data_IF_040061486809
#
_entry.id   IF_040061486809
#
_cell.length_a   1.000
_cell.length_b   1.000
_cell.length_c   1.000
_cell.angle_alpha   90.00
_cell.angle_beta   90.00
_cell.angle_gamma   90.00
#
_symmetry.space_group_name_H-M   'P 1'
#
loop_
_entity.id
_entity.type
_entity.pdbx_description
1 polymer ?
#
# COMPACT_ATOMS: atom_id res chain seq x y z
N UNK A 1 -7.69 -0.65 27.51
CA UNK A 1 -6.66 -0.65 26.98
C UNK A 1 -6.73 0.21 25.72
N UNK A 2 -5.67 1.16 25.52
CA UNK A 2 -5.68 2.10 24.15
C UNK A 2 -5.14 0.80 22.87
N UNK A 3 -5.55 1.04 21.85
CA UNK A 3 -5.29 0.61 20.86
C UNK A 3 -4.22 1.52 20.22
N UNK A 4 -3.43 1.10 19.13
CA UNK A 4 -3.21 2.33 18.03
C UNK A 4 -2.51 0.85 16.64
N UNK A 5 -3.04 1.45 15.85
CA UNK A 5 -2.82 0.65 14.54
C UNK A 5 -2.16 2.03 13.41
N UNK A 6 -1.00 1.29 13.66
CA UNK A 6 0.26 2.28 12.68
C UNK A 6 0.02 1.63 11.38
N UNK A 7 0.89 2.37 10.24
CA UNK A 7 1.50 2.05 9.36
C UNK A 7 2.29 3.04 8.44
N UNK A 8 3.03 2.49 7.65
CA UNK A 8 4.07 3.53 6.81
C UNK A 8 3.18 4.32 6.06
N UNK A 9 3.42 5.20 5.05
CA UNK A 9 2.81 5.77 4.05
C UNK A 9 2.64 4.82 2.96
N UNK A 10 3.14 3.84 2.90
CA UNK A 10 2.59 2.97 1.65
C UNK A 10 1.02 2.00 1.58
N UNK A 11 0.61 2.80 3.46
CA UNK A 11 -0.78 3.34 3.32
C UNK A 11 -1.12 3.78 2.35
N UNK A 12 -3.16 3.98 1.68
CA UNK A 12 -3.14 5.29 1.21
C UNK A 12 -4.01 5.73 2.38
N UNK A 13 -4.43 5.42 3.39
CA UNK A 13 -5.12 6.30 4.24
C UNK A 13 -4.35 7.16 4.96
N UNK A 14 -4.57 8.28 5.37
CA UNK A 14 -4.74 9.32 6.08
C UNK A 14 -5.00 9.84 7.27
N UNK A 15 -5.95 9.31 7.45
CA UNK A 15 -7.65 8.78 8.44
C UNK A 15 -7.84 7.61 8.26
N UNK A 16 -8.56 7.33 9.48
CA UNK A 16 -9.68 5.84 9.32
C UNK A 16 -10.72 6.91 10.08
N UNK A 17 -11.91 6.37 9.09
CA UNK A 17 -13.56 6.79 9.45
C UNK A 17 -13.92 5.64 10.51
N UNK A 18 -14.69 6.17 11.66
CA UNK A 18 -15.26 4.98 12.18
C UNK A 18 -14.06 4.30 13.00
N UNK A 19 -12.96 4.76 13.91
CA UNK A 19 -12.47 4.27 14.38
C UNK A 19 -13.10 3.51 15.45
N UNK A 20 -12.40 2.36 16.18
CA UNK A 20 -12.56 1.51 16.99
C UNK A 20 -12.55 1.62 18.37
N UNK A 21 -13.27 1.60 19.71
CA UNK A 21 -12.92 2.62 20.46
C UNK A 21 -12.40 2.17 21.25
N UNK A 22 -11.27 2.98 21.85
CA UNK A 22 -10.23 3.27 22.38
C UNK A 22 -8.97 3.53 21.30
N UNK A 23 -8.99 3.63 20.31
CA UNK A 23 -8.23 3.40 19.37
C UNK A 23 -7.99 4.96 18.37
N UNK A 24 -6.81 4.47 17.86
CA UNK A 24 -5.95 5.67 17.31
C UNK A 24 -5.45 4.72 16.16
N UNK A 25 -5.41 5.99 15.35
CA UNK A 25 -4.63 5.45 13.64
C UNK A 25 -3.88 6.10 13.47
N UNK A 26 -2.30 5.80 13.36
CA UNK A 26 -0.89 7.32 13.19
C UNK A 26 -0.33 6.27 11.24
N UNK A 27 -0.18 6.98 10.74
CA UNK A 27 0.64 6.90 9.51
C UNK A 27 2.18 7.62 9.87
N UNK A 28 3.09 6.74 9.37
CA UNK A 28 4.34 6.71 9.67
C UNK A 28 4.88 7.12 8.55
N UNK A 29 5.26 8.55 8.08
CA UNK A 29 5.68 8.81 6.74
C UNK A 29 6.93 8.56 6.43
N UNK A 30 7.08 7.90 5.08
CA UNK A 30 8.26 7.87 4.04
C UNK A 30 8.97 9.04 3.98
N UNK A 31 10.13 9.58 3.48
CA UNK A 31 10.54 10.86 2.41
C UNK A 31 10.78 10.24 0.82
N UNK A 32 10.57 11.62 -0.18
CA UNK A 32 10.42 11.37 -1.08
C UNK A 32 11.44 12.65 -1.50
N UNK A 33 12.74 12.43 -1.83
CA UNK A 33 13.45 13.07 -2.78
C UNK A 33 13.25 13.50 -3.81
N UNK A 34 13.24 14.82 -4.40
CA UNK A 34 12.67 15.29 -5.99
C UNK A 34 14.16 16.30 -5.83
N UNK A 35 14.84 16.47 -6.70
CA UNK A 35 15.88 17.12 -6.69
C UNK A 35 16.58 17.44 -5.28
N UNK A 36 17.11 18.78 -5.09
CA UNK A 36 17.22 18.65 -3.76
C UNK A 36 15.96 18.70 -2.64
N UNK A 37 15.09 19.39 -3.18
CA UNK A 37 13.80 18.59 -2.53
C UNK A 37 13.50 17.73 -1.61
N UNK A 38 13.05 17.62 -0.89
CA UNK A 38 12.94 16.39 0.29
C UNK A 38 11.51 16.44 1.08
N UNK A 39 10.12 15.74 0.40
CA UNK A 39 8.95 15.76 0.78
C UNK A 39 8.60 14.60 1.60
N UNK A 40 7.62 15.26 2.84
CA UNK A 40 7.50 14.09 3.81
C UNK A 40 6.56 13.53 3.45
N UNK A 41 5.80 12.55 3.43
CA UNK A 41 4.68 11.68 2.70
C UNK A 41 3.41 12.11 4.24
N UNK A 42 3.73 13.12 4.34
CA UNK A 42 2.21 13.21 5.51
C UNK A 42 0.96 13.75 4.92
N UNK A 43 0.15 14.01 5.52
CA UNK A 43 -1.13 14.49 5.55
C UNK A 43 -1.67 15.52 4.90
N UNK A 44 -0.18 16.98 4.76
CA UNK A 44 0.00 17.97 4.57
C UNK A 44 1.01 18.00 3.15
N UNK A 45 1.35 16.99 2.57
CA UNK A 45 2.02 17.09 1.42
C UNK A 45 1.04 17.27 0.21
N UNK A 46 1.15 17.87 -0.61
CA UNK A 46 0.74 18.41 -1.69
C UNK A 46 1.47 17.52 -2.63
N UNK A 47 0.71 16.28 -3.06
CA UNK A 47 1.23 15.49 -4.22
C UNK A 47 1.59 15.94 -5.68
N UNK A 48 0.66 16.68 -5.55
CA UNK A 48 0.30 17.27 -7.45
C UNK A 48 1.61 18.24 -7.66
N UNK A 49 2.27 19.19 -6.81
CA UNK A 49 3.57 19.58 -6.55
C UNK A 49 4.68 18.98 -7.03
N UNK A 50 4.06 17.68 -5.91
CA UNK A 50 5.44 17.16 -6.17
C UNK A 50 5.97 16.13 -6.61
N UNK A 51 4.64 15.85 -7.52
CA UNK A 51 4.66 14.79 -9.35
C UNK A 51 5.12 15.97 -10.18
N UNK A 52 4.31 17.11 -10.00
CA UNK A 52 4.91 18.21 -11.22
C UNK A 52 6.62 18.10 -10.76
N UNK A 53 7.32 18.49 -9.99
CA UNK A 53 8.31 18.71 -10.09
C UNK A 53 9.55 17.18 -10.36
N UNK A 54 8.48 16.13 -9.83
CA UNK A 54 9.75 15.14 -10.56
C UNK A 54 9.45 14.93 -11.66
N UNK A 55 8.54 15.22 -12.71
CA UNK A 55 8.33 14.84 -13.57
C UNK A 55 9.49 15.72 -14.86
N UNK A 56 9.55 17.39 -13.68
CA UNK A 56 10.40 18.41 -14.52
C UNK A 56 11.78 18.38 -14.29
N UNK A 57 12.08 17.46 -13.43
CA UNK A 57 13.49 17.02 -12.78
C UNK A 57 14.27 16.43 -13.64
N UNK A 58 15.67 16.54 -14.45
CA UNK A 58 16.40 15.77 -14.50
C UNK A 58 17.22 14.50 -13.47
N UNK A 59 17.45 14.77 -12.67
CA UNK A 59 17.89 13.74 -11.66
C UNK A 59 17.01 12.98 -11.11
N UNK A 60 17.70 11.67 -10.71
CA UNK A 60 16.97 10.57 -10.28
C UNK A 60 16.14 11.43 -8.95
N UNK A 61 15.13 10.82 -8.81
CA UNK A 61 14.18 11.37 -7.47
C UNK A 61 14.45 9.72 -6.79
N UNK A 62 14.28 9.54 -5.55
CA UNK A 62 14.26 8.73 -4.57
C UNK A 62 13.19 8.61 -3.73
N UNK A 63 13.08 7.47 -2.66
CA UNK A 63 12.52 7.45 -0.70
C UNK A 63 13.35 6.90 -0.28
N UNK A 64 13.12 7.40 1.10
CA UNK A 64 13.57 7.14 1.83
C UNK A 64 12.37 6.17 2.74
N UNK A 65 12.83 5.25 4.15
CA UNK A 65 11.58 4.94 5.21
C UNK A 65 11.74 5.24 6.12
N UNK A 66 10.67 5.09 7.06
CA UNK A 66 10.89 6.26 8.37
C UNK A 66 12.16 5.55 9.34
N UNK A 67 12.39 6.34 10.30
CA UNK A 67 13.93 5.80 10.86
C UNK A 67 13.16 5.00 12.17
N UNK A 68 13.93 4.30 12.78
CA UNK A 68 13.31 3.28 14.11
C UNK A 68 12.78 4.67 15.43
N UNK A 69 13.52 5.40 15.00
CA UNK A 69 12.94 6.93 15.96
C UNK A 69 11.63 7.30 15.67
N UNK A 70 11.10 7.54 14.43
CA UNK A 70 9.99 7.21 13.89
C UNK A 70 8.23 6.58 14.27
N UNK A 71 9.31 5.63 14.19
CA UNK A 71 8.23 4.33 14.70
C UNK A 71 8.29 4.38 16.52
N UNK A 72 9.13 4.14 16.93
CA UNK A 72 8.98 4.66 18.67
C UNK A 72 8.50 5.86 19.16
N UNK A 73 8.16 7.11 18.06
CA UNK A 73 7.03 8.27 18.45
C UNK A 73 5.88 7.54 18.55
N UNK A 74 5.80 6.53 17.22
CA UNK A 74 4.47 6.68 16.73
C UNK A 74 3.61 5.24 18.19
N UNK A 75 4.08 4.66 18.72
CA UNK A 75 4.33 3.56 19.82
C UNK A 75 3.67 4.48 21.06
N UNK A 76 4.12 5.64 21.55
CA UNK A 76 3.72 6.35 22.97
C UNK A 76 2.38 6.28 23.56
N UNK A 77 2.38 5.79 24.41
CA UNK A 77 0.54 6.11 24.93
C UNK A 77 -0.67 4.97 24.37
N UNK A 78 -0.24 4.07 23.80
CA UNK A 78 -0.60 2.96 23.74
C UNK A 78 -0.27 1.62 24.45
N UNK A 79 -1.35 0.94 24.72
CA UNK A 79 -0.95 -0.71 25.09
C UNK A 79 -0.90 -1.76 24.35
N UNK A 80 -1.62 -1.91 23.17
CA UNK A 80 -1.51 -2.56 22.49
C UNK A 80 -1.38 -2.17 20.59
N UNK A 81 -0.35 -2.42 20.28
CA UNK A 81 0.24 -1.50 19.13
C UNK A 81 0.51 -2.56 17.60
N UNK A 82 -0.83 -2.31 16.80
CA UNK A 82 -0.30 -2.85 15.80
C UNK A 82 0.39 -2.31 14.27
N UNK A 83 1.51 -2.51 13.75
CA UNK A 83 2.31 -1.97 12.76
C UNK A 83 1.93 -2.77 11.44
N UNK A 84 1.53 -2.06 10.75
CA UNK A 84 1.68 -2.55 9.03
C UNK A 84 2.14 -1.59 7.88
N UNK A 85 3.43 -2.76 7.88
CA UNK A 85 3.90 -1.83 6.62
C UNK A 85 4.12 -2.14 5.10
N UNK A 86 4.49 -1.84 3.98
CA UNK A 86 5.23 -2.07 3.27
C UNK A 86 6.06 -3.04 2.89
N UNK A 87 5.84 -3.69 1.77
CA UNK A 87 6.74 -4.96 2.12
C UNK A 87 8.31 -4.65 2.02
N UNK A 88 8.62 -5.61 3.23
CA UNK A 88 10.30 -5.30 3.47
C UNK A 88 11.45 -5.69 2.77
N UNK A 89 11.08 -6.73 1.36
CA UNK A 89 11.71 -6.67 0.45
C UNK A 89 11.86 -5.81 -0.82
N UNK A 90 11.23 -4.31 -0.43
CA UNK A 90 11.24 -3.61 -1.88
C UNK A 90 11.70 -1.92 -0.77
N UNK A 91 11.54 -2.17 0.34
CA UNK A 91 11.48 -1.02 1.91
C UNK A 91 12.41 -1.09 2.92
N UNK A 92 12.74 -0.47 3.62
CA UNK A 92 13.73 -0.98 5.30
C UNK A 92 12.72 -0.73 6.13
N UNK A 93 11.50 -0.19 5.59
CA UNK A 93 10.44 0.33 6.57
C UNK A 93 9.97 -0.85 7.73
N UNK A 94 10.18 -2.20 7.33
CA UNK A 94 9.26 -3.52 7.88
C UNK A 94 10.82 -3.30 9.37
N UNK A 95 12.03 -3.34 8.95
CA UNK A 95 12.64 -3.42 9.49
C UNK A 95 12.94 -2.32 10.78
N UNK A 96 13.01 -1.09 10.00
CA UNK A 96 12.94 -0.10 10.90
C UNK A 96 11.93 -0.03 12.04
N UNK A 97 10.65 -0.77 12.11
CA UNK A 97 9.47 -0.71 12.84
C UNK A 97 9.84 -1.70 13.69
N UNK A 98 10.70 -2.97 13.05
CA UNK A 98 11.12 -4.23 13.95
C UNK A 98 12.07 -3.73 15.16
N UNK A 99 13.34 -3.11 14.90
CA UNK A 99 14.28 -2.66 15.55
C UNK A 99 13.22 -1.62 16.62
N UNK A 100 12.39 -0.21 15.87
CA UNK A 100 12.17 0.59 16.86
C UNK A 100 11.29 -0.57 18.07
N UNK A 101 10.46 -1.43 17.68
CA UNK A 101 9.51 -2.32 18.96
C UNK A 101 10.51 -3.19 19.88
N UNK A 102 11.90 -3.49 19.51
CA UNK A 102 12.52 -4.22 19.85
C UNK A 102 13.17 -3.18 21.30
N UNK A 103 13.50 -1.84 20.54
CA UNK A 103 14.41 -0.92 21.53
C UNK A 103 13.31 -0.15 22.45
N UNK A 104 11.68 -0.23 21.74
CA UNK A 104 10.48 0.23 22.47
C UNK A 104 10.33 -0.59 24.01
N UNK A 105 10.26 -2.08 23.65
CA UNK A 105 9.63 -2.82 24.41
C UNK A 105 10.72 -3.11 25.58
N UNK A 106 12.32 -2.33 25.30
CA UNK A 106 13.31 -2.31 26.47
C UNK A 106 12.51 -1.63 27.95
N UNK A 107 12.35 -0.32 27.21
CA UNK A 107 11.19 0.64 28.19
C UNK A 107 9.89 0.32 28.15
N UNK A 108 9.48 -0.34 27.93
CA UNK A 108 7.98 -1.07 27.85
C UNK A 108 7.51 -2.30 27.63
N UNK A 109 8.00 -2.70 28.90
CA UNK A 109 8.03 -4.45 29.01
C UNK A 109 6.62 -5.12 29.18
N UNK A 110 5.29 -4.00 29.34
CA UNK A 110 4.16 -4.58 29.53
C UNK A 110 2.72 -4.26 28.21
N UNK A 111 4.08 -3.37 27.11
CA UNK A 111 3.45 -3.25 25.81
C UNK A 111 3.25 -4.35 24.84
N UNK A 112 2.10 -4.45 24.36
CA UNK A 112 1.97 -5.34 23.56
C UNK A 112 2.13 -5.02 21.62
N UNK A 113 3.15 -5.42 20.86
CA UNK A 113 3.46 -4.87 20.01
C UNK A 113 3.97 -5.65 19.15
N UNK A 114 2.98 -5.59 17.55
CA UNK A 114 2.84 -6.87 16.48
C UNK A 114 3.53 -5.96 15.08
N UNK A 115 4.46 -6.00 14.26
CA UNK A 115 4.60 -5.39 13.20
C UNK A 115 4.76 -6.58 11.96
N UNK A 116 3.45 -6.30 11.11
CA UNK A 116 3.23 -7.12 10.22
C UNK A 116 4.24 -6.45 8.99
N UNK A 117 4.57 -7.50 7.87
CA UNK A 117 5.27 -7.44 6.72
C UNK A 117 4.20 -7.76 5.91
N UNK A 118 3.64 -6.29 5.32
CA UNK A 118 2.61 -6.81 4.57
C UNK A 118 2.54 -7.74 3.13
N UNK A 119 4.12 -7.68 2.52
CA UNK A 119 4.48 -8.19 1.67
C UNK A 119 3.80 -7.73 -0.01
N UNK A 120 3.71 -6.88 0.27
CA UNK A 120 2.53 -5.69 -0.69
C UNK A 120 2.80 -4.11 -0.46
N UNK A 121 2.00 -3.48 -1.20
CA UNK A 121 1.77 -1.69 -1.25
C UNK A 121 0.45 -1.27 -1.32
N UNK A 122 -0.08 -0.09 -1.11
CA UNK A 122 -1.32 0.22 -1.57
C UNK A 122 -2.19 0.15 -1.06
N UNK A 123 -3.51 -0.58 -1.86
CA UNK A 123 -4.56 -1.03 -1.38
C UNK A 123 -4.63 -2.40 -0.71
N UNK A 124 -3.50 -3.48 -0.77
CA UNK A 124 -3.77 -4.80 0.03
C UNK A 124 -3.17 -3.79 1.50
N UNK A 125 -2.10 -3.06 1.66
CA UNK A 125 -1.61 -2.57 2.70
C UNK A 125 -3.02 -1.75 3.64
N UNK A 126 -4.48 -1.40 2.77
CA UNK A 126 -5.21 -0.43 3.20
C UNK A 126 -6.11 -1.47 3.45
N UNK A 127 -6.52 -2.66 2.79
CA UNK A 127 -6.93 -3.73 3.09
C UNK A 127 -6.46 -3.82 4.35
N UNK A 128 -5.52 -4.43 4.94
CA UNK A 128 -4.98 -4.78 6.19
C UNK A 128 -5.69 -3.99 7.08
N UNK A 129 -5.30 -2.53 7.37
CA UNK A 129 -5.51 -1.76 8.23
C UNK A 129 -6.77 -1.91 8.29
N UNK A 130 -7.48 -1.47 7.22
CA UNK A 130 -9.03 -1.18 7.68
C UNK A 130 -9.63 -2.94 8.13
N UNK A 131 -9.29 -3.98 7.81
CA UNK A 131 -9.51 -5.47 8.77
C UNK A 131 -9.02 -4.74 10.23
N UNK A 132 -7.76 -4.71 10.48
CA UNK A 132 -7.17 -4.56 11.85
C UNK A 132 -8.81 -3.72 12.29
N UNK A 133 -8.51 -2.42 12.53
CA UNK A 133 -9.52 -1.29 12.62
C UNK A 133 -10.88 -2.19 13.13
N UNK A 134 -11.52 -3.10 12.02
CA UNK A 134 -13.03 -4.06 12.18
C UNK A 134 -12.74 -5.13 13.37
N UNK A 135 -11.44 -6.05 13.54
CA UNK A 135 -11.41 -6.51 14.62
C UNK A 135 -11.30 -6.32 16.09
N UNK A 136 -10.44 -5.11 16.04
CA UNK A 136 -10.58 -3.92 17.07
C UNK A 136 -11.99 -3.50 17.54
N UNK A 137 -12.29 -3.22 17.13
CA UNK A 137 -13.94 -2.91 16.98
C UNK A 137 -14.94 -4.34 17.37
N UNK A 138 -14.44 -5.28 16.49
CA UNK A 138 -15.02 -6.65 17.62
C UNK A 138 -14.70 -7.23 19.03
N UNK A 139 -13.74 -6.01 19.81
CA UNK A 139 -13.98 -6.63 20.96
C UNK A 139 -12.48 -7.53 21.05
N UNK A 140 -11.98 -7.93 20.07
CA UNK A 140 -11.00 -9.24 20.58
C UNK A 140 -10.05 -8.75 20.87
N UNK A 141 -9.18 -9.54 22.01
CA UNK A 141 -7.72 -9.51 22.16
C UNK A 141 -6.97 -9.16 21.38
N UNK A 142 -5.32 -8.80 21.76
CA UNK A 142 -4.16 -8.72 21.23
C UNK A 142 -3.92 -9.59 20.32
N UNK A 143 -3.66 -11.17 21.30
CA UNK A 143 -3.47 -12.10 20.84
C UNK A 143 -4.41 -12.62 19.38
N UNK A 144 -5.96 -12.33 19.94
CA UNK A 144 -6.94 -12.93 18.54
C UNK A 144 -6.51 -12.13 17.37
N UNK A 145 -6.43 -10.60 17.42
CA UNK A 145 -6.14 -9.90 16.79
C UNK A 145 -5.02 -10.33 15.80
N UNK A 146 -3.97 -10.77 16.59
CA UNK A 146 -3.07 -10.88 15.74
C UNK A 146 -3.03 -12.11 14.86
N UNK A 147 -3.75 -13.03 15.20
CA UNK A 147 -4.19 -14.66 14.77
C UNK A 147 -4.86 -14.19 13.88
N UNK A 148 -5.88 -13.68 13.83
CA UNK A 148 -7.15 -12.96 12.91
C UNK A 148 -6.53 -12.44 11.88
N UNK A 149 -5.85 -11.25 11.69
CA UNK A 149 -5.17 -10.63 10.67
C UNK A 149 -3.92 -10.98 10.06
N UNK A 150 -3.14 -12.54 10.63
CA UNK A 150 -2.21 -12.89 9.92
C UNK A 150 -2.90 -13.89 9.29
N UNK A 151 -3.72 -14.36 9.79
CA UNK A 151 -5.06 -15.41 8.90
C UNK A 151 -5.24 -14.67 7.39
N UNK A 152 -5.84 -13.31 7.47
CA UNK A 152 -6.86 -12.35 6.88
C UNK A 152 -5.62 -12.35 5.43
N UNK A 153 -4.60 -11.85 6.09
CA UNK A 153 -3.51 -11.57 5.19
C UNK A 153 -3.17 -12.70 4.25
N UNK A 154 -3.28 -14.01 3.98
CA UNK A 154 -3.15 -15.12 3.72
C UNK A 154 -4.19 -15.20 2.72
N UNK A 155 -5.12 -14.31 2.72
CA UNK A 155 -6.17 -14.39 1.97
C UNK A 155 -6.49 -13.45 0.87
N UNK A 156 -5.56 -12.30 1.07
CA UNK A 156 -5.86 -11.10 0.21
C UNK A 156 -4.85 -11.61 -0.75
N UNK A 157 -4.66 -10.11 -1.66
CA UNK A 157 -3.57 -9.49 -3.05
C UNK A 157 -3.66 -8.44 -3.05
N UNK A 158 -2.29 -8.46 -3.84
CA UNK A 158 -2.32 -6.97 -4.89
C UNK A 158 -2.61 -7.49 -6.59
N UNK A 159 -2.73 -7.17 -6.82
CA UNK A 159 -2.64 -6.19 -8.28
C UNK A 159 -2.67 -4.91 -8.71
N UNK A 160 -1.27 -4.62 -9.35
CA UNK A 160 -1.31 -3.24 -10.00
C UNK A 160 -1.20 -3.36 -11.61
N UNK A 161 -1.65 -1.97 -11.88
CA UNK A 161 -1.80 -1.53 -13.33
C UNK A 161 -0.87 -0.02 -13.14
N UNK A 162 0.12 -0.21 -14.13
CA UNK A 162 0.86 0.91 -14.51
C UNK A 162 1.34 1.20 -16.12
N UNK A 163 1.23 2.85 -16.18
CA UNK A 163 1.45 3.26 -17.07
C UNK A 163 2.75 3.34 -17.20
N UNK A 164 3.33 4.21 -16.32
CA UNK A 164 5.20 3.85 -16.10
C UNK A 164 5.49 3.24 -14.88
N UNK A 165 6.68 2.89 -15.61
CA UNK A 165 7.67 2.28 -14.28
C UNK A 165 8.83 2.36 -14.14
N UNK A 166 9.09 4.15 -14.36
CA UNK A 166 10.76 4.61 -14.77
C UNK A 166 11.42 5.10 -13.06
N UNK A 167 10.24 5.35 -11.68
CA UNK A 167 10.82 5.59 -10.86
C UNK A 167 11.21 3.83 -10.22
N UNK A 168 9.98 2.73 -10.47
CA UNK A 168 10.45 1.68 -9.95
C UNK A 168 12.02 1.04 -10.98
N UNK A 169 12.38 1.34 -11.87
CA UNK A 169 13.01 1.12 -12.34
C UNK A 169 14.74 1.81 -11.59
N UNK A 170 14.53 3.19 -11.96
CA UNK A 170 15.35 4.00 -10.87
C UNK A 170 16.14 3.83 -9.49
N UNK A 171 14.75 2.87 -9.28
CA UNK A 171 15.03 2.94 -7.51
C UNK A 171 15.68 1.76 -7.50
N UNK A 172 15.42 0.55 -8.56
CA UNK A 172 16.19 -1.06 -7.90
C UNK A 172 14.80 -1.54 -7.31
N UNK A 173 13.34 -1.13 -7.92
CA UNK A 173 12.42 -1.81 -7.14
C UNK A 173 11.78 -2.60 -8.30
N UNK A 174 12.30 -2.34 -9.32
CA UNK A 174 11.86 -3.16 -10.92
C UNK A 174 12.88 -3.92 -11.84
N UNK A 175 13.02 -4.97 -11.68
CA UNK A 175 14.14 -5.81 -12.47
C UNK A 175 14.01 -4.71 -14.24
N UNK A 176 15.30 -3.90 -14.60
CA UNK A 176 15.61 -3.63 -16.10
C UNK A 176 15.22 -3.93 -17.18
N UNK A 177 14.99 -5.31 -16.74
CA UNK A 177 14.57 -6.42 -18.02
C UNK A 177 12.89 -6.04 -18.19
N UNK A 178 11.93 -5.85 -17.08
CA UNK A 178 10.86 -5.43 -17.23
C UNK A 178 10.63 -4.48 -17.74
N UNK A 179 11.09 -3.63 -17.20
CA UNK A 179 11.51 -2.10 -17.74
C UNK A 179 12.11 -2.03 -19.10
N UNK A 180 12.52 -2.41 -19.91
CA UNK A 180 12.78 -2.58 -21.34
C UNK A 180 11.08 -2.49 -21.84
N UNK A 181 10.23 -2.16 -21.32
CA UNK A 181 8.79 -1.64 -21.91
C UNK A 181 8.76 0.15 -22.00
N UNK A 182 9.53 0.49 -21.12
CA UNK A 182 9.63 1.86 -20.87
C UNK A 182 9.83 2.73 -21.98
N UNK A 183 9.07 3.13 -22.22
CA UNK A 183 8.93 4.24 -23.45
C UNK A 183 7.97 3.61 -25.02
N UNK A 184 7.48 2.55 -24.15
CA UNK A 184 6.60 1.82 -25.56
C UNK A 184 5.18 2.91 -25.14
N UNK A 185 4.91 3.50 -26.38
CA UNK A 185 3.38 4.33 -26.40
C UNK A 185 2.32 3.69 -25.92
N UNK A 186 1.45 3.75 -25.43
CA UNK A 186 0.29 2.71 -24.37
C UNK A 186 0.25 1.86 -24.09
N UNK A 187 1.31 1.22 -23.16
CA UNK A 187 1.84 -0.11 -23.11
C UNK A 187 1.06 0.53 -21.49
N UNK A 188 0.55 -0.53 -20.85
CA UNK A 188 -0.14 -1.17 -19.01
C UNK A 188 0.32 -2.03 -18.87
N UNK A 189 1.39 -2.28 -17.87
CA UNK A 189 1.75 -3.63 -17.19
C UNK A 189 0.72 -3.59 -15.91
N UNK A 190 0.27 -4.79 -16.34
CA UNK A 190 -0.43 -5.38 -15.46
C UNK A 190 0.08 -6.50 -14.26
N UNK A 191 0.23 -6.37 -12.89
CA UNK A 191 1.20 -7.21 -12.30
C UNK A 191 0.48 -7.20 -10.88
N UNK A 192 1.33 -8.32 -10.21
CA UNK A 192 1.22 -8.44 -8.32
C UNK A 192 2.65 -8.42 -7.85
N UNK A 193 2.00 -8.66 -6.30
CA UNK A 193 3.00 -8.69 -5.45
C UNK A 193 3.27 -10.54 -5.42
N UNK A 194 4.50 -10.47 -5.43
CA UNK A 194 4.68 -12.04 -5.54
C UNK A 194 4.77 -12.35 -3.81
N UNK A 195 4.95 -13.96 -3.70
CA UNK A 195 5.02 -14.26 -2.35
C UNK A 195 5.91 -13.96 -1.48
N UNK A 196 6.68 -13.14 -1.98
CA UNK A 196 8.50 -12.48 -1.38
C UNK A 196 8.16 -11.31 -1.31
N UNK A 197 7.38 -10.41 -1.92
CA UNK A 197 6.75 -8.94 -1.53
C UNK A 197 7.37 -8.32 -2.65
N UNK A 198 8.01 -9.11 -3.82
CA UNK A 198 8.20 -8.40 -5.21
C UNK A 198 7.49 -8.36 -6.64
N UNK A 199 7.51 -7.32 -6.94
CA UNK A 199 7.05 -6.76 -7.75
C UNK A 199 7.17 -7.90 -9.37
N UNK A 200 6.01 -8.74 -9.80
CA UNK A 200 6.59 -9.52 -10.54
C UNK A 200 4.66 -9.13 -11.88
N UNK A 201 5.07 -9.15 -12.83
CA UNK A 201 4.44 -8.66 -14.41
C UNK A 201 3.55 -9.88 -15.09
N UNK A 202 2.92 -9.77 -14.80
CA UNK A 202 1.31 -10.68 -15.15
C UNK A 202 1.30 -10.54 -16.67
N UNK A 203 0.76 -9.19 -16.98
CA UNK A 203 0.40 -8.75 -18.29
C UNK A 203 1.50 -7.67 -18.91
N UNK A 204 1.26 -7.20 -20.23
CA UNK A 204 1.40 -6.17 -20.91
C UNK A 204 0.08 -5.73 -22.03
N UNK A 205 -0.60 -5.36 -21.65
CA UNK A 205 -1.69 -4.47 -21.99
C UNK A 205 -1.46 -3.17 -23.04
N UNK A 206 -2.06 -3.19 -24.45
CA UNK A 206 -2.06 -2.18 -25.03
C UNK A 206 -3.03 -1.64 -25.13
N UNK A 207 -3.35 -0.08 -24.15
CA UNK A 207 -3.97 0.68 -24.35
C UNK A 207 -5.44 0.29 -23.26
N UNK A 208 -5.95 1.13 -22.38
CA UNK A 208 -6.39 0.91 -21.23
C UNK A 208 -7.60 0.13 -21.48
N UNK A 209 -8.37 -0.23 -22.14
CA UNK A 209 -9.51 -0.98 -22.45
C UNK A 209 -8.81 -2.61 -22.35
N UNK A 210 -8.21 -2.90 -22.66
CA UNK A 210 -7.03 -4.30 -22.87
C UNK A 210 -6.78 -4.19 -21.49
N UNK A 211 -6.00 -3.36 -20.60
CA UNK A 211 -5.51 -3.30 -19.44
C UNK A 211 -7.00 -3.52 -18.43
N UNK A 212 -7.91 -3.18 -18.43
CA UNK A 212 -9.02 -3.50 -17.55
C UNK A 212 -9.43 -4.67 -17.65
N UNK A 213 -9.81 -5.25 -18.94
CA UNK A 213 -10.13 -6.78 -19.29
C UNK A 213 -8.58 -7.39 -18.71
N UNK A 214 -7.56 -7.35 -18.87
CA UNK A 214 -6.20 -8.20 -18.46
C UNK A 214 -6.28 -7.92 -17.04
N UNK A 215 -6.71 -6.85 -16.27
CA UNK A 215 -7.01 -6.85 -15.15
C UNK A 215 -8.38 -7.79 -14.14
N UNK A 216 -8.91 -7.71 -15.13
CA UNK A 216 -10.31 -8.53 -14.22
C UNK A 216 -9.57 -9.67 -14.76
N UNK A 217 -9.54 -10.08 -15.67
CA UNK A 217 -8.85 -11.52 -16.21
C UNK A 217 -8.17 -12.25 -15.07
N UNK A 218 -7.14 -11.74 -14.43
CA UNK A 218 -6.32 -11.86 -13.12
C UNK A 218 -6.70 -12.10 -12.11
N UNK A 219 -7.70 -11.14 -11.63
CA UNK A 219 -8.81 -10.89 -10.47
C UNK A 219 -9.36 -12.28 -10.44
N UNK A 220 -9.70 -13.04 -11.50
CA UNK A 220 -10.61 -14.05 -11.41
C UNK A 220 -9.71 -15.32 -11.23
N UNK A 221 -8.81 -15.65 -12.30
CA UNK A 221 -7.67 -16.09 -11.92
C UNK A 221 -6.64 -16.21 -10.80
N UNK A 222 -6.74 -15.39 -9.72
CA UNK A 222 -6.50 -15.54 -8.56
C UNK A 222 -7.12 -16.04 -7.65
N UNK A 223 -8.38 -15.87 -7.98
CA UNK A 223 -9.09 -16.47 -7.04
C UNK A 223 -10.76 -15.62 -6.19
N UNK A 224 -10.55 -14.55 -6.87
CA UNK A 224 -11.68 -13.64 -6.52
C UNK A 224 -13.19 -13.86 -6.62
N UNK A 225 -13.72 -14.06 -5.37
CA UNK A 225 -15.34 -14.65 -5.34
C UNK A 225 -16.16 -13.62 -5.27
N UNK A 226 -16.16 -12.31 -5.03
CA UNK A 226 -17.36 -10.81 -4.61
C UNK A 226 -16.86 -10.43 -3.00
N UNK A 227 -15.35 -10.82 -2.63
CA UNK A 227 -14.73 -9.95 -1.63
C UNK A 227 -15.31 -8.48 -1.81
N UNK A 228 -14.37 -8.00 -0.73
CA UNK A 228 -13.97 -7.08 -0.55
C UNK A 228 -12.68 -6.71 -1.67
N UNK A 229 -13.01 -4.95 -1.95
CA UNK A 229 -11.65 -4.53 -2.87
C UNK A 229 -11.42 -3.19 -2.59
N UNK A 230 -9.84 -2.80 -2.51
CA UNK A 230 -9.49 -1.35 -2.00
C UNK A 230 -8.73 -1.07 -3.25
N UNK A 231 -8.68 -0.10 -3.98
CA UNK A 231 -7.90 0.57 -4.97
C UNK A 231 -7.85 1.79 -4.92
N UNK A 232 -6.42 1.86 -4.91
CA UNK A 232 -6.21 3.34 -4.72
C UNK A 232 -5.28 3.44 -5.98
N UNK A 233 -5.27 4.64 -6.77
CA UNK A 233 -4.97 5.40 -8.00
C UNK A 233 -4.90 7.10 -7.97
N UNK A 234 -3.84 7.15 -9.36
CA UNK A 234 -3.69 8.07 -9.65
C UNK A 234 -3.88 9.07 -10.79
N UNK A 235 -5.16 9.37 -10.51
CA UNK A 235 -5.75 10.24 -11.80
C UNK A 235 -6.01 9.10 -12.73
N UNK A 236 -7.14 8.13 -12.52
CA UNK A 236 -7.56 7.19 -13.49
C UNK A 236 -8.78 6.82 -13.26
N UNK A 237 -9.87 7.94 -13.02
CA UNK A 237 -10.86 7.69 -12.75
C UNK A 237 -11.98 6.68 -13.66
N UNK A 238 -11.72 6.98 -14.60
CA UNK A 238 -11.83 6.32 -16.05
C UNK A 238 -11.76 4.68 -15.79
N UNK A 239 -10.11 4.07 -15.78
CA UNK A 239 -10.02 3.08 -15.43
C UNK A 239 -10.92 2.31 -14.36
N UNK A 240 -11.11 3.17 -12.95
CA UNK A 240 -11.93 2.90 -11.81
C UNK A 240 -13.39 1.89 -12.03
N UNK A 241 -14.09 2.90 -13.10
CA UNK A 241 -15.21 3.17 -13.25
C UNK A 241 -15.10 2.03 -13.94
N UNK A 242 -14.93 1.57 -15.14
CA UNK A 242 -15.22 0.48 -16.18
C UNK A 242 -14.80 -0.49 -15.42
N UNK A 243 -13.17 -0.35 -14.19
CA UNK A 243 -13.00 -1.81 -13.85
C UNK A 243 -14.43 -2.19 -13.01
N UNK A 244 -14.70 -1.67 -12.34
CA UNK A 244 -16.07 -1.69 -11.01
C UNK A 244 -17.16 -2.18 -11.74
N UNK A 245 -17.50 -1.68 -13.10
CA UNK A 245 -18.94 -2.31 -13.66
C UNK A 245 -18.82 -3.75 -13.88
N UNK A 246 -17.15 -4.08 -14.83
CA UNK A 246 -16.90 -5.39 -14.76
C UNK A 246 -17.12 -6.05 -13.48
N UNK A 247 -16.91 -5.95 -12.10
CA UNK A 247 -17.04 -6.33 -11.30
C UNK A 247 -18.11 -6.77 -10.64
N UNK A 248 -18.87 -5.16 -10.74
CA UNK A 248 -20.09 -5.62 -10.29
C UNK A 248 -21.54 -6.26 -10.89
N UNK A 249 -20.54 -6.53 -12.23
CA UNK A 249 -21.86 -7.27 -13.54
C UNK A 249 -21.43 -8.93 -12.96
N UNK A 250 -20.52 -9.60 -12.35
CA UNK A 250 -20.36 -10.38 -12.24
C UNK A 250 -20.42 -10.98 -10.71
N UNK A 251 -19.85 -10.08 -9.70
CA UNK A 251 -20.04 -10.07 -7.94
C UNK A 251 -21.11 -9.25 -7.54
N UNK A 252 -22.44 -8.91 -7.75
CA UNK A 252 -22.96 -7.84 -7.46
C UNK A 252 -22.91 -7.71 -5.84
N UNK A 253 -22.50 -8.53 -5.33
CA UNK A 253 -22.28 -8.42 -3.83
C UNK A 253 -20.77 -7.83 -3.36
N UNK A 254 -19.57 -7.55 -4.30
CA UNK A 254 -18.66 -7.24 -4.41
C UNK A 254 -18.84 -5.47 -3.70
N UNK A 255 -17.86 -5.22 -2.70
CA UNK A 255 -17.52 -4.18 -2.01
C UNK A 255 -16.30 -3.64 -2.51
N UNK A 256 -16.50 -2.00 -3.08
CA UNK A 256 -16.03 -1.47 -4.02
C UNK A 256 -15.00 -0.43 -3.04
N UNK A 257 -14.10 -0.17 -2.37
CA UNK A 257 -13.53 1.05 -1.86
C UNK A 257 -12.69 1.95 -3.32
N UNK A 258 -12.79 3.09 -3.28
CA UNK A 258 -11.78 3.88 -3.78
C UNK A 258 -10.65 5.16 -3.28
N UNK A 259 -9.48 5.23 -2.72
CA UNK A 259 -8.97 6.08 -2.10
C UNK A 259 -7.84 6.49 -3.56
N UNK A 260 -7.37 8.06 -3.61
CA UNK A 260 -6.28 8.49 -4.17
C UNK A 260 -5.20 7.92 -3.30
N UNK A 261 -4.19 7.42 -4.47
CA UNK A 261 -2.61 7.36 -4.20
C UNK A 261 -1.93 8.67 -2.89
N UNK A 262 -1.32 7.72 -1.90
CA UNK A 262 -0.43 8.77 -1.13
C UNK A 262 0.55 9.56 -1.72
N UNK A 263 1.70 9.94 -1.47
CA UNK A 263 2.57 10.43 -1.76
C UNK A 263 3.97 9.40 -2.10
N UNK A 264 3.98 8.39 -2.03
CA UNK A 264 4.41 7.40 -2.07
C UNK A 264 4.30 6.37 -3.15
N UNK A 265 2.87 6.10 -3.06
CA UNK A 265 2.14 5.27 -3.98
C UNK A 265 2.24 5.74 -5.02
N UNK A 266 1.99 7.32 -5.17
CA UNK A 266 1.67 8.32 -6.18
C UNK A 266 3.19 8.30 -7.12
N UNK A 267 4.59 8.23 -6.32
CA UNK A 267 5.55 8.48 -6.98
C UNK A 267 5.93 7.34 -7.28
N UNK A 268 5.48 6.01 -6.92
CA UNK A 268 5.90 4.49 -7.48
C UNK A 268 5.05 4.32 -8.64
N UNK A 269 3.80 4.15 -8.34
CA UNK A 269 2.53 4.39 -9.88
C UNK A 269 2.87 4.97 -10.72
N UNK A 270 3.35 6.37 -10.36
CA UNK A 270 3.18 7.04 -11.31
C UNK A 270 1.80 7.83 -11.69
N UNK A 271 0.99 8.72 -12.99
CA UNK A 271 0.13 9.20 -13.73
C UNK A 271 0.04 7.81 -14.41
N UNK A 272 -1.74 7.69 -13.88
CA UNK A 272 -2.24 6.94 -14.59
C UNK A 272 -2.13 5.24 -13.78
N UNK A 273 -1.40 5.24 -13.13
CA UNK A 273 -0.71 4.13 -12.52
C UNK A 273 -2.20 3.51 -10.99
N UNK A 274 -2.32 2.32 -10.43
CA UNK A 274 -3.24 1.62 -9.80
C UNK A 274 -2.97 1.08 -9.32
N UNK A 275 -2.99 0.58 -7.67
CA UNK A 275 -2.39 -0.96 -6.84
C UNK A 275 -3.74 -1.08 -6.17
N UNK A 276 -4.41 -2.33 -6.33
CA UNK A 276 -5.58 -2.93 -5.85
C UNK A 276 -5.36 -4.09 -4.97
N UNK A 277 -5.65 -3.56 -3.76
CA UNK A 277 -6.19 -4.94 -2.97
C UNK A 277 -6.74 -5.59 -3.26
N UNK A 278 -6.60 -6.85 -2.86
CA UNK A 278 -8.50 -7.73 -3.03
C UNK A 278 -8.21 -8.58 -2.15
N UNK A 279 -9.56 -9.56 -1.74
CA UNK A 279 -9.80 -10.68 -0.96
C UNK A 279 -10.18 -11.57 -1.60
N UNK A 280 -9.10 -13.24 -1.74
CA UNK A 280 -9.51 -14.43 -2.38
C UNK A 280 -10.09 -15.23 -1.59
#
# INVERSE_FOLDING_TARGET
>A
MKWKIIADSGCDYRSLDNLAPDTEFVSVPLTIQVGETIYRDDAQLNIDQMMEEMYATTTASKSACPSPDDYMKSFEGADNIVVVTITGTLSGSYNSAEIAKKIYLEEHPNAKIHVIDSLSAGGEVDLLVRKLNHLVAEGLDFDQVVDAITTYQSKTKLLFVLAKVDNLVKNGRLSKLIGTVVGLLNIRMVGEASKTGTLELLQKARGQKKAIKAAFDELIKAGYTGGHITIAHRNNDKFIEQFSELVREKFAQASIEVLPTSGLCSFYAEEGGLLMGYEI
#
